data_IF_746568467018
#
_entry.id   IF_746568467018
#
_cell.length_a   1.000
_cell.length_b   1.000
_cell.length_c   1.000
_cell.angle_alpha   90.00
_cell.angle_beta   90.00
_cell.angle_gamma   90.00
#
_symmetry.space_group_name_H-M   'P 1'
#
loop_
_entity.id
_entity.type
_entity.pdbx_description
1 polymer ?
#
# COMPACT_ATOMS: atom_id res chain seq x y z
N UNK A 1 -18.86 -19.21 25.06
CA UNK A 1 -17.84 -18.73 24.98
C UNK A 1 -18.33 -17.87 24.09
N UNK A 2 -17.85 -16.56 24.38
CA UNK A 2 -18.17 -15.11 23.63
C UNK A 2 -16.74 -14.36 23.04
N UNK A 3 -17.44 -13.83 22.33
CA UNK A 3 -16.52 -13.25 20.84
C UNK A 3 -16.35 -11.85 21.00
N UNK A 4 -15.22 -11.43 21.51
CA UNK A 4 -14.99 -10.27 21.93
C UNK A 4 -15.63 -9.37 20.07
N UNK A 5 -16.07 -8.06 20.32
CA UNK A 5 -17.31 -7.39 19.27
C UNK A 5 -16.31 -5.91 19.49
N UNK A 6 -16.50 -5.34 17.90
CA UNK A 6 -16.59 -3.71 18.00
C UNK A 6 -17.95 -3.42 17.65
N UNK A 7 -18.26 -2.30 18.65
CA UNK A 7 -18.91 -1.56 17.92
C UNK A 7 -19.41 0.08 17.44
N UNK A 8 -19.66 0.15 16.55
CA UNK A 8 -19.79 1.44 15.62
C UNK A 8 -20.94 2.26 15.72
N UNK A 9 -21.12 3.55 16.29
CA UNK A 9 -22.22 3.99 16.32
C UNK A 9 -22.08 5.33 16.28
N UNK A 10 -22.79 6.31 16.34
CA UNK A 10 -23.02 7.67 16.44
C UNK A 10 -23.85 8.28 17.67
N UNK A 11 -22.96 8.87 18.73
CA UNK A 11 -23.29 9.35 19.88
C UNK A 11 -24.60 11.08 19.33
N UNK A 12 -25.09 11.26 20.30
CA UNK A 12 -25.89 12.24 20.68
C UNK A 12 -25.59 13.86 19.86
N UNK A 13 -23.78 13.63 19.85
CA UNK A 13 -22.95 14.99 19.43
C UNK A 13 -22.76 14.72 18.07
N UNK A 14 -23.27 13.39 16.97
CA UNK A 14 -22.41 13.50 15.95
C UNK A 14 -21.10 12.75 16.10
N UNK A 15 -20.82 12.45 17.09
CA UNK A 15 -19.84 11.71 16.63
C UNK A 15 -19.41 10.56 16.47
N UNK A 16 -18.88 10.48 15.10
CA UNK A 16 -18.49 8.25 15.27
C UNK A 16 -17.88 7.75 16.72
N UNK A 17 -18.43 7.19 17.28
CA UNK A 17 -17.58 6.51 18.39
C UNK A 17 -17.47 5.21 17.35
N UNK A 18 -16.48 4.39 18.13
CA UNK A 18 -15.72 2.96 18.16
C UNK A 18 -15.61 2.34 19.38
N UNK A 19 -16.32 1.39 20.26
CA UNK A 19 -16.37 1.18 21.18
C UNK A 19 -16.12 -0.73 21.24
N UNK A 20 -15.26 -1.02 22.15
CA UNK A 20 -15.24 -2.49 22.62
C UNK A 20 -15.95 -2.83 23.46
N UNK A 21 -16.30 -4.23 23.18
CA UNK A 21 -17.70 -5.00 23.94
C UNK A 21 -16.71 -6.49 24.29
N UNK A 22 -15.99 -6.13 25.80
CA UNK A 22 -14.92 -7.35 26.15
C UNK A 22 -15.90 -8.56 27.03
N UNK A 23 -17.28 -7.82 27.55
CA UNK A 23 -18.01 -9.14 28.42
C UNK A 23 -19.37 -9.45 27.88
N UNK A 24 -19.93 -9.81 28.08
CA UNK A 24 -21.42 -10.20 27.58
C UNK A 24 -22.81 -9.21 27.92
N UNK A 25 -22.25 -8.67 29.51
CA UNK A 25 -23.09 -7.15 29.94
C UNK A 25 -22.16 -6.41 30.58
N UNK A 26 -20.71 -6.06 29.53
CA UNK A 26 -20.18 -5.23 29.89
C UNK A 26 -20.07 -4.19 29.36
N UNK A 27 -20.23 -2.70 29.89
CA UNK A 27 -20.62 -1.55 28.94
C UNK A 27 -19.40 -1.36 27.88
N UNK A 28 -19.88 -0.86 26.61
CA UNK A 28 -19.40 -0.46 25.85
C UNK A 28 -18.31 0.46 25.90
N UNK A 29 -16.99 -0.09 25.95
CA UNK A 29 -15.90 1.09 26.12
C UNK A 29 -15.59 1.70 24.78
N UNK A 30 -15.99 2.68 24.80
CA UNK A 30 -15.64 3.49 23.74
C UNK A 30 -13.77 4.36 23.85
N UNK A 31 -13.05 4.01 22.66
CA UNK A 31 -11.79 4.19 22.85
C UNK A 31 -11.43 4.66 21.63
N UNK A 32 -12.28 5.18 20.93
CA UNK A 32 -11.65 6.23 19.70
C UNK A 32 -13.39 6.90 20.03
N UNK A 33 -13.43 8.55 19.47
CA UNK A 33 -14.60 9.33 19.13
C UNK A 33 -13.79 10.15 18.22
N UNK A 34 -14.68 9.95 17.41
CA UNK A 34 -14.18 10.93 15.75
C UNK A 34 -15.58 11.79 15.43
N UNK A 35 -15.00 13.42 15.86
CA UNK A 35 -16.06 14.43 15.32
C UNK A 35 -16.65 14.41 14.04
N UNK A 36 -17.88 13.93 13.15
CA UNK A 36 -18.68 13.84 12.38
C UNK A 36 -18.11 14.72 11.07
N UNK A 37 -17.66 16.19 11.58
CA UNK A 37 -16.80 16.78 11.05
C UNK A 37 -15.80 17.22 10.22
N UNK A 38 -14.79 16.31 11.48
CA UNK A 38 -14.05 16.05 11.16
C UNK A 38 -13.51 14.61 9.93
N UNK A 39 -14.23 13.88 9.50
CA UNK A 39 -14.57 12.52 9.07
C UNK A 39 -14.51 14.04 7.25
N UNK A 40 -16.27 14.59 7.88
CA UNK A 40 -16.10 15.34 6.46
C UNK A 40 -15.20 16.66 5.89
N UNK A 41 -14.28 16.27 6.56
CA UNK A 41 -12.84 16.60 5.76
C UNK A 41 -11.96 16.38 4.72
N UNK A 42 -12.20 15.24 4.83
CA UNK A 42 -11.72 14.34 3.65
C UNK A 42 -12.65 14.09 3.00
N UNK A 43 -11.92 13.45 1.59
CA UNK A 43 -12.93 12.80 0.47
C UNK A 43 -13.79 11.50 1.10
N UNK A 44 -14.71 11.27 0.68
CA UNK A 44 -15.65 10.22 1.74
C UNK A 44 -14.67 8.65 1.68
N UNK A 45 -13.67 8.70 0.39
CA UNK A 45 -13.04 7.53 -0.10
C UNK A 45 -11.85 7.55 1.10
N UNK A 46 -10.70 8.44 1.56
CA UNK A 46 -9.60 8.55 2.20
C UNK A 46 -10.32 8.59 3.94
N UNK A 47 -12.36 9.21 4.41
CA UNK A 47 -12.53 8.59 5.40
C UNK A 47 -12.69 7.33 5.50
N UNK A 48 -12.91 6.76 4.37
CA UNK A 48 -13.52 5.45 4.36
C UNK A 48 -12.27 4.25 4.57
N UNK A 49 -10.99 4.76 4.08
CA UNK A 49 -9.96 4.18 4.43
C UNK A 49 -9.09 4.16 5.55
N UNK A 50 -9.53 5.88 6.30
CA UNK A 50 -8.90 5.35 7.87
C UNK A 50 -9.50 4.76 8.56
N UNK A 51 -11.21 4.64 8.68
CA UNK A 51 -12.07 4.11 9.02
C UNK A 51 -11.55 2.64 9.16
N UNK A 52 -11.79 2.23 7.99
CA UNK A 52 -11.43 0.88 7.56
C UNK A 52 -9.63 0.45 8.32
N UNK A 53 -9.06 1.16 7.96
CA UNK A 53 -7.49 0.98 8.97
C UNK A 53 -7.15 0.47 10.50
N UNK A 54 -8.23 1.64 10.81
CA UNK A 54 -8.44 1.93 12.44
C UNK A 54 -9.26 0.71 13.09
N UNK A 55 -10.20 0.31 12.10
CA UNK A 55 -11.00 -1.36 12.99
C UNK A 55 -10.22 -2.59 11.91
N UNK A 56 -9.30 -2.57 10.99
CA UNK A 56 -8.44 -3.96 10.78
C UNK A 56 -7.50 -3.53 11.86
N UNK A 57 -6.51 -2.81 12.22
CA UNK A 57 -5.37 -2.17 13.38
C UNK A 57 -6.04 -2.70 14.56
N UNK A 58 -7.28 -2.63 15.10
CA UNK A 58 -7.80 -3.41 15.97
C UNK A 58 -8.03 -4.74 16.31
N UNK A 59 -8.32 -5.19 15.20
CA UNK A 59 -8.84 -6.66 14.63
C UNK A 59 -7.07 -7.31 14.75
N UNK A 60 -6.69 -6.27 14.30
CA UNK A 60 -5.07 -7.58 14.54
C UNK A 60 -4.66 -7.52 15.88
N UNK A 61 -4.73 -6.30 16.83
CA UNK A 61 -4.31 -6.68 18.21
C UNK A 61 -5.15 -8.28 18.92
N UNK A 62 -6.54 -8.18 18.39
CA UNK A 62 -7.28 -9.03 18.39
C UNK A 62 -7.30 -11.00 18.54
N UNK A 63 -6.78 -10.62 16.72
CA UNK A 63 -6.43 -12.05 16.11
C UNK A 63 -5.41 -11.53 15.38
N UNK A 64 -4.08 -11.42 16.01
CA UNK A 64 -2.43 -10.98 15.25
C UNK A 64 -2.72 -12.71 14.35
N UNK A 65 -2.72 -14.04 14.63
CA UNK A 65 -2.60 -14.74 13.58
C UNK A 65 -3.39 -15.24 13.28
N UNK A 66 -4.46 -14.47 12.58
CA UNK A 66 -5.62 -14.73 11.93
C UNK A 66 -5.36 -13.27 10.38
N UNK A 67 -4.81 -12.52 11.10
CA UNK A 67 -4.87 -10.95 10.29
C UNK A 67 -3.60 -11.24 9.67
N UNK A 68 -2.45 -11.86 9.96
CA UNK A 68 -0.74 -11.61 9.98
C UNK A 68 -1.26 -12.92 8.07
N UNK A 69 -2.18 -13.88 8.17
CA UNK A 69 -2.57 -14.78 7.07
C UNK A 69 -3.48 -13.66 5.89
N UNK A 70 -3.75 -12.69 6.35
CA UNK A 70 -4.34 -12.05 5.36
C UNK A 70 -3.71 -10.53 5.14
N UNK A 71 -2.47 -10.24 5.56
CA UNK A 71 -1.79 -8.99 5.39
C UNK A 71 -0.46 -9.35 4.25
N UNK A 72 -0.67 -10.30 3.74
CA UNK A 72 0.40 -11.15 2.53
C UNK A 72 -0.24 -10.55 1.31
N UNK A 73 -1.74 -10.48 1.17
CA UNK A 73 -2.43 -10.28 -0.06
C UNK A 73 -2.49 -9.12 -0.03
N UNK A 74 -2.64 -8.37 1.06
CA UNK A 74 -2.32 -6.53 0.96
C UNK A 74 -0.96 -6.23 0.33
N UNK A 75 0.33 -7.07 0.86
CA UNK A 75 1.21 -6.76 0.32
C UNK A 75 1.45 -7.03 -0.68
N UNK A 76 1.10 -8.12 -1.37
CA UNK A 76 1.12 -8.70 -2.80
C UNK A 76 0.38 -7.25 -3.85
N UNK A 77 -1.16 -7.12 -3.33
CA UNK A 77 -1.81 -6.02 -4.08
C UNK A 77 -0.99 -4.90 -4.43
N UNK A 78 -0.24 -4.18 -2.77
CA UNK A 78 0.60 -2.94 -2.96
C UNK A 78 2.04 -3.13 -3.64
N UNK A 79 2.17 -4.37 -3.39
CA UNK A 79 3.51 -4.98 -4.30
C UNK A 79 3.07 -4.96 -5.66
N UNK A 80 2.08 -5.65 -6.37
CA UNK A 80 2.41 -5.12 -7.38
C UNK A 80 1.64 -4.13 -8.18
N UNK A 81 1.23 -2.77 -7.70
CA UNK A 81 1.01 -1.61 -7.99
C UNK A 81 2.18 -0.76 -8.02
N UNK A 82 2.86 -0.77 -7.11
CA UNK A 82 4.10 0.18 -6.53
C UNK A 82 4.96 -0.97 -7.79
N UNK A 83 5.44 -2.23 -8.08
CA UNK A 83 6.15 -2.56 -8.90
C UNK A 83 5.64 -2.02 -10.87
N UNK A 84 4.58 -1.86 -11.03
CA UNK A 84 3.99 -1.29 -11.89
C UNK A 84 4.30 0.43 -11.67
N UNK A 85 4.43 0.74 -11.16
CA UNK A 85 4.79 2.33 -10.88
C UNK A 85 6.71 2.82 -11.23
N UNK A 86 7.28 1.46 -10.23
CA UNK A 86 8.54 1.19 -10.84
C UNK A 86 8.99 0.94 -11.70
N UNK A 87 8.38 0.22 -12.10
CA UNK A 87 8.42 -0.38 -14.25
C UNK A 87 8.18 0.85 -15.05
N UNK A 88 6.95 1.23 -15.02
CA UNK A 88 6.83 2.58 -15.33
C UNK A 88 8.03 3.89 -16.04
N UNK A 89 8.13 4.08 -14.64
CA UNK A 89 9.21 4.78 -13.95
C UNK A 89 10.65 4.66 -14.59
N UNK A 90 11.35 3.69 -14.82
CA UNK A 90 12.12 2.70 -15.29
C UNK A 90 12.27 2.77 -17.05
N UNK A 91 11.06 3.01 -17.76
CA UNK A 91 10.71 3.26 -19.25
C UNK A 91 10.75 4.30 -19.52
N UNK A 92 10.56 5.19 -18.61
CA UNK A 92 10.52 6.76 -19.15
C UNK A 92 12.00 7.24 -19.00
N UNK A 93 12.93 6.58 -17.80
CA UNK A 93 13.81 6.44 -17.56
C UNK A 93 14.91 6.40 -18.59
N UNK A 94 14.80 5.12 -19.22
CA UNK A 94 14.95 4.66 -20.35
C UNK A 94 14.90 5.11 -21.83
N UNK A 95 13.91 5.66 -22.07
CA UNK A 95 13.42 6.84 -23.15
C UNK A 95 14.04 7.89 -22.96
N UNK A 96 14.81 8.71 -21.60
CA UNK A 96 15.26 10.00 -21.55
C UNK A 96 16.44 9.53 -21.82
N UNK A 97 16.59 8.16 -21.49
CA UNK A 97 18.77 7.94 -21.68
C UNK A 97 19.14 7.73 -22.83
N UNK A 98 17.87 7.84 -23.89
CA UNK A 98 18.12 7.67 -25.18
C UNK A 98 18.17 8.62 -25.96
N UNK A 99 17.08 9.25 -25.66
CA UNK A 99 16.72 10.66 -25.76
C UNK A 99 17.74 11.77 -25.79
N UNK A 100 18.64 11.80 -24.13
CA UNK A 100 20.04 12.64 -24.38
C UNK A 100 21.24 12.01 -24.04
N UNK A 101 21.26 11.05 -25.45
CA UNK A 101 22.14 9.76 -25.24
C UNK A 101 23.43 9.53 -24.09
N UNK A 102 22.52 9.74 -22.77
CA UNK A 102 23.72 9.37 -21.35
C UNK A 102 23.27 8.20 -21.02
N UNK A 103 24.14 7.96 -20.15
CA UNK A 103 24.37 6.54 -19.22
C UNK A 103 24.23 7.36 -17.77
N UNK A 104 23.78 8.49 -17.38
CA UNK A 104 23.58 8.91 -15.82
C UNK A 104 22.72 8.30 -15.55
N UNK A 105 21.63 7.82 -15.90
CA UNK A 105 20.41 6.92 -15.76
C UNK A 105 20.48 5.60 -15.25
N UNK A 106 21.47 5.13 -15.84
CA UNK A 106 21.80 3.47 -16.43
C UNK A 106 21.44 2.76 -14.52
N UNK A 107 22.11 3.87 -13.55
CA UNK A 107 22.12 3.44 -12.00
C UNK A 107 20.69 3.32 -11.35
N UNK A 108 20.03 4.34 -11.82
CA UNK A 108 18.66 4.10 -11.42
C UNK A 108 17.20 3.47 -12.19
N UNK A 109 17.86 3.31 -13.47
CA UNK A 109 17.27 1.99 -14.48
C UNK A 109 17.47 1.26 -13.60
N UNK A 110 18.17 0.23 -13.53
CA UNK A 110 18.28 -0.56 -12.88
C UNK A 110 18.22 -0.77 -11.44
N UNK A 111 18.04 0.02 -10.81
CA UNK A 111 17.29 -0.13 -9.11
C UNK A 111 15.95 -0.09 -9.15
N UNK A 112 15.28 0.63 -9.97
CA UNK A 112 13.50 -0.01 -10.51
C UNK A 112 13.37 -1.21 -11.29
N UNK A 113 13.94 -1.87 -11.94
CA UNK A 113 13.73 -2.32 -12.62
C UNK A 113 13.87 -3.70 -11.70
N UNK A 114 15.04 -3.71 -10.68
CA UNK A 114 14.99 -4.85 -9.48
C UNK A 114 13.73 -4.56 -8.63
N UNK A 115 13.80 -3.31 -8.17
CA UNK A 115 12.10 -3.14 -7.41
C UNK A 115 10.86 -3.57 -7.65
N UNK A 116 11.10 -3.79 -9.31
CA UNK A 116 9.81 -4.11 -10.19
C UNK A 116 9.36 -5.62 -10.39
N UNK A 117 10.92 -6.26 -10.36
CA UNK A 117 11.22 -7.55 -10.84
C UNK A 117 9.83 -8.50 -9.74
N UNK A 118 10.48 -8.41 -8.34
CA UNK A 118 10.01 -9.34 -7.81
C UNK A 118 7.98 -9.90 -8.13
N UNK A 119 7.19 -8.76 -7.98
CA UNK A 119 6.17 -8.47 -8.57
C UNK A 119 5.69 -7.96 -10.04
N UNK A 120 6.36 -8.11 -10.83
CA UNK A 120 6.19 -7.76 -12.01
C UNK A 120 6.88 -8.40 -13.30
N UNK A 121 6.54 -9.48 -13.80
CA UNK A 121 6.94 -10.25 -14.85
C UNK A 121 8.25 -9.94 -16.30
N UNK A 122 7.51 -8.40 -16.38
CA UNK A 122 8.03 -7.46 -17.16
C UNK A 122 8.93 -6.88 -17.09
N UNK A 123 8.85 -6.32 -16.05
CA UNK A 123 9.69 -5.52 -14.97
C UNK A 123 11.33 -6.81 -15.27
N UNK A 124 10.81 -8.49 -14.58
CA UNK A 124 12.04 -9.07 -14.36
C UNK A 124 12.59 -9.75 -16.12
N UNK A 125 11.91 -10.12 -17.07
CA UNK A 125 11.73 -10.09 -18.24
C UNK A 125 13.04 -9.30 -19.11
N UNK A 126 12.38 -7.88 -18.38
CA UNK A 126 13.42 -6.75 -18.77
C UNK A 126 14.65 -6.72 -18.43
N UNK A 127 14.65 -6.47 -16.96
CA UNK A 127 15.93 -7.01 -16.34
C UNK A 127 16.90 -7.84 -16.62
N UNK A 128 16.31 -8.75 -17.07
CA UNK A 128 17.41 -9.97 -17.63
C UNK A 128 17.77 -10.11 -18.98
N UNK A 129 16.77 -9.37 -19.46
CA UNK A 129 16.92 -9.67 -21.02
C UNK A 129 17.75 -8.69 -22.30
N UNK A 130 16.66 -7.66 -21.57
CA UNK A 130 16.43 -6.33 -22.74
C UNK A 130 17.40 -5.48 -22.22
N UNK A 131 17.44 -5.40 -20.53
CA UNK A 131 18.10 -3.48 -20.34
C UNK A 131 20.09 -4.04 -20.51
N UNK A 132 20.11 -5.27 -20.20
CA UNK A 132 22.29 -5.28 -20.41
C UNK A 132 21.99 -4.99 -21.66
N UNK A 133 21.35 -5.39 -23.24
CA UNK A 133 21.72 -5.10 -23.90
C UNK A 133 21.32 -3.74 -24.58
N UNK A 134 20.13 -3.04 -24.27
CA UNK A 134 20.15 -1.42 -24.02
C UNK A 134 21.08 -0.26 -23.54
N UNK A 135 21.21 -0.90 -22.15
CA UNK A 135 22.55 -0.68 -21.47
C UNK A 135 23.96 -0.62 -22.64
N UNK A 136 24.47 -1.27 -22.96
CA UNK A 136 25.62 -1.77 -23.71
C UNK A 136 25.67 -0.91 -24.96
N UNK A 137 24.42 -0.67 -25.83
CA UNK A 137 23.86 0.42 -26.74
C UNK A 137 24.30 2.04 -26.38
N UNK A 138 23.66 2.18 -25.18
CA UNK A 138 23.74 3.36 -24.71
C UNK A 138 25.63 3.77 -24.14
N UNK A 139 26.44 2.76 -23.48
CA UNK A 139 27.40 3.03 -23.32
C UNK A 139 28.41 2.87 -24.45
N UNK A 140 27.89 2.17 -25.90
CA UNK A 140 28.75 2.45 -26.91
C UNK A 140 28.56 3.47 -27.83
N UNK A 141 27.53 4.22 -27.81
CA UNK A 141 27.24 5.46 -28.22
C UNK A 141 28.68 6.93 -27.48
N UNK A 142 28.67 7.69 -28.53
CA UNK A 142 29.97 8.73 -28.29
C UNK A 142 29.47 10.05 -27.62
#
# INVERSE_FOLDING_TARGET
>A
MMTPRLELYLDDSSALCMAKVEKADGASRVFMQLPLAELGLHDRDQAARQLGAAILGLFAIWHPARLAEHDTAQKEAIGEATALDHFCSAMQLIQQAFAQKTTAFSPAIEFLLTQAAPHNEDARTYLRETWPILRAHLESQP
#
